data_IF_286308659103
#
_entry.id   IF_286308659103
#
_cell.length_a   1.000
_cell.length_b   1.000
_cell.length_c   1.000
_cell.angle_alpha   90.00
_cell.angle_beta   90.00
_cell.angle_gamma   90.00
#
_symmetry.space_group_name_H-M   'P 1'
#
loop_
_entity.id
_entity.type
_entity.pdbx_description
1 polymer ?
#
# COMPACT_ATOMS: atom_id res chain seq x y z
N UNK A 1 -7.73 30.23 21.07
CA UNK A 1 -7.67 31.92 21.40
C UNK A 1 -5.84 32.35 20.57
N UNK A 2 -5.11 31.26 20.74
CA UNK A 2 -3.48 31.45 20.24
C UNK A 2 -3.48 30.90 18.92
N UNK A 3 -4.22 29.75 18.56
CA UNK A 3 -4.46 29.89 17.40
C UNK A 3 -5.09 31.47 16.25
N UNK A 4 -5.69 31.63 16.56
CA UNK A 4 -6.44 33.29 15.99
C UNK A 4 -5.60 34.07 16.24
N UNK A 5 -4.73 34.29 17.26
CA UNK A 5 -3.42 35.30 16.92
C UNK A 5 -2.09 34.65 16.23
N UNK A 6 -2.05 33.79 15.89
CA UNK A 6 -1.05 32.95 15.42
C UNK A 6 -1.13 33.38 13.60
N UNK A 7 -2.46 32.69 13.24
CA UNK A 7 -3.06 32.09 11.78
C UNK A 7 -4.18 33.40 11.38
N UNK A 8 -4.16 34.35 12.61
CA UNK A 8 -5.91 35.11 12.21
C UNK A 8 -5.59 36.12 10.15
N UNK A 9 -4.58 36.16 10.40
CA UNK A 9 -4.38 37.06 9.50
C UNK A 9 -3.75 36.34 7.98
N UNK A 10 -3.85 34.91 7.98
CA UNK A 10 -3.52 34.35 6.81
C UNK A 10 -5.06 34.52 6.06
N UNK A 11 -4.47 35.53 4.92
CA UNK A 11 -5.11 35.78 3.92
C UNK A 11 -4.92 34.14 3.14
N UNK A 12 -6.18 33.30 2.53
CA UNK A 12 -5.72 32.13 1.98
C UNK A 12 -6.07 32.82 0.20
N UNK A 13 -4.85 32.98 -0.62
CA UNK A 13 -4.88 33.19 -1.99
C UNK A 13 -5.00 31.82 -2.38
N UNK A 14 -6.57 31.28 -2.96
CA UNK A 14 -6.85 30.38 -3.01
C UNK A 14 -6.41 29.79 -4.51
N UNK A 15 -5.14 28.84 -3.53
CA UNK A 15 -4.18 28.33 -4.75
C UNK A 15 -5.15 27.30 -5.67
N UNK A 16 -5.73 27.48 -6.77
CA UNK A 16 -6.25 26.72 -7.86
C UNK A 16 -5.76 25.47 -7.97
N UNK A 17 -6.37 24.55 -7.03
CA UNK A 17 -6.03 23.09 -7.30
C UNK A 17 -6.49 22.52 -8.95
N UNK A 18 -5.35 21.66 -9.38
CA UNK A 18 -5.69 21.57 -10.56
C UNK A 18 -6.21 20.22 -10.21
N UNK A 19 -8.00 20.29 -11.07
CA UNK A 19 -8.38 19.29 -10.38
C UNK A 19 -8.29 17.90 -11.53
N UNK A 20 -7.22 17.49 -12.07
CA UNK A 20 -7.12 16.68 -12.93
C UNK A 20 -6.23 15.27 -12.12
N UNK A 21 -6.75 14.62 -11.86
CA UNK A 21 -5.87 13.51 -11.45
C UNK A 21 -4.93 12.64 -11.72
N UNK A 22 -3.47 12.19 -11.78
CA UNK A 22 -2.58 11.97 -12.12
C UNK A 22 -3.41 10.23 -13.27
N UNK A 23 -2.80 9.79 -14.08
CA UNK A 23 -2.82 8.76 -14.63
C UNK A 23 -1.42 7.91 -15.25
N UNK A 24 -1.64 7.04 -14.10
CA UNK A 24 -0.46 5.80 -13.84
C UNK A 24 -0.70 5.06 -15.43
N UNK A 25 0.35 4.62 -15.54
CA UNK A 25 1.14 4.06 -16.91
C UNK A 25 2.05 3.20 -16.84
N UNK A 26 2.00 2.32 -17.02
CA UNK A 26 2.73 1.10 -16.75
C UNK A 26 4.51 1.82 -17.27
N UNK A 27 5.38 1.60 -16.31
CA UNK A 27 6.60 1.82 -16.28
C UNK A 27 7.57 0.64 -15.50
N UNK A 28 8.45 0.24 -16.08
CA UNK A 28 10.08 -0.62 -15.93
C UNK A 28 11.08 0.67 -15.57
N UNK A 29 11.63 0.69 -14.40
CA UNK A 29 12.62 1.56 -14.68
C UNK A 29 14.08 0.81 -13.76
N UNK A 30 15.61 0.33 -14.12
CA UNK A 30 16.22 -0.53 -13.84
C UNK A 30 17.32 0.55 -13.55
N UNK A 31 18.39 0.60 -12.41
CA UNK A 31 18.97 1.76 -11.84
C UNK A 31 20.27 1.10 -11.50
N UNK A 32 21.16 0.98 -12.25
CA UNK A 32 22.56 0.31 -11.90
C UNK A 32 22.93 1.35 -10.67
N UNK A 33 23.60 1.07 -9.23
CA UNK A 33 24.20 1.31 -8.94
C UNK A 33 24.81 0.54 -7.23
N UNK A 34 26.16 0.87 -7.02
CA UNK A 34 26.87 0.18 -6.40
C UNK A 34 26.47 0.46 -4.80
N UNK A 35 25.09 -0.22 -4.46
CA UNK A 35 24.75 -0.67 -3.37
C UNK A 35 25.10 -2.20 -2.45
N UNK A 36 25.05 -1.92 -1.38
CA UNK A 36 25.23 -3.46 -0.46
C UNK A 36 23.84 -4.05 -1.12
N UNK A 37 22.61 -3.58 -1.45
CA UNK A 37 21.45 -4.31 -1.34
C UNK A 37 20.95 -3.58 -2.57
N UNK A 38 19.86 -4.60 -3.17
CA UNK A 38 19.51 -3.95 -4.61
C UNK A 38 18.02 -3.83 -3.87
N UNK A 39 17.53 -2.48 -4.49
CA UNK A 39 16.23 -2.00 -3.58
C UNK A 39 15.22 -2.39 -4.97
N UNK A 40 13.93 -2.74 -4.22
CA UNK A 40 12.87 -2.99 -5.42
C UNK A 40 11.58 -2.07 -4.91
N UNK A 41 11.05 -1.31 -5.70
CA UNK A 41 10.14 -0.87 -5.82
C UNK A 41 8.45 -1.07 -6.71
N UNK A 42 8.21 -2.14 -6.38
CA UNK A 42 6.96 -2.44 -7.39
C UNK A 42 5.84 -1.83 -6.94
N UNK A 43 4.91 -0.77 -7.58
CA UNK A 43 3.82 -0.53 -7.60
C UNK A 43 2.58 0.06 -8.49
N UNK A 44 1.45 -0.11 -8.12
CA UNK A 44 0.37 -0.37 -8.85
C UNK A 44 -1.07 1.04 -8.14
N UNK A 45 -1.85 1.68 -9.17
CA UNK A 45 -2.90 2.26 -9.21
C UNK A 45 -3.20 2.05 -7.56
N UNK A 46 -3.47 2.84 -6.80
CA UNK A 46 -4.21 2.50 -5.52
C UNK A 46 -5.50 3.56 -5.46
N UNK A 47 -6.21 3.40 -4.14
CA UNK A 47 -7.44 4.07 -4.25
C UNK A 47 -6.98 5.26 -3.78
N UNK A 48 -7.78 6.57 -3.70
CA UNK A 48 -7.85 7.79 -3.20
C UNK A 48 -8.47 7.76 -1.40
N UNK A 49 -8.07 8.63 -0.73
CA UNK A 49 -7.85 8.56 0.79
C UNK A 49 -9.54 8.71 1.12
N UNK A 50 -10.67 9.10 0.16
CA UNK A 50 -12.36 9.14 0.93
C UNK A 50 -13.37 7.85 0.28
N UNK A 51 -11.82 7.25 -0.58
CA UNK A 51 -12.94 5.59 -1.08
C UNK A 51 -13.80 5.10 -0.39
N UNK A 52 -14.55 4.45 -0.19
CA UNK A 52 -15.59 3.89 0.13
C UNK A 52 -14.99 2.26 0.71
N UNK A 53 -14.16 1.44 -0.59
CA UNK A 53 -13.72 0.38 -0.06
C UNK A 53 -12.27 0.86 0.42
N UNK A 54 -11.69 1.64 1.05
CA UNK A 54 -10.53 1.91 1.90
C UNK A 54 -9.91 1.21 2.49
N UNK A 55 -11.21 0.65 3.35
CA UNK A 55 -10.62 -0.31 4.55
C UNK A 55 -10.77 -2.23 4.23
N UNK A 56 -11.21 -2.37 2.92
CA UNK A 56 -10.47 -3.11 2.20
C UNK A 56 -9.23 -3.35 1.44
N UNK A 57 -9.00 -2.09 1.14
CA UNK A 57 -7.29 -1.90 0.86
C UNK A 57 -6.54 -2.21 1.91
N UNK A 58 -6.65 -1.39 2.94
CA UNK A 58 -6.24 -1.63 4.28
C UNK A 58 -5.77 -3.49 4.67
N UNK A 59 -7.16 -3.92 4.49
CA UNK A 59 -6.85 -5.87 4.71
C UNK A 59 -6.29 -6.00 3.43
N UNK A 60 -6.37 -5.72 2.73
CA UNK A 60 -5.35 -6.42 1.26
C UNK A 60 -4.58 -6.41 1.48
N UNK A 61 -3.65 -4.88 1.87
CA UNK A 61 -2.08 -4.69 2.27
C UNK A 61 -1.79 -5.50 3.41
N UNK A 62 -2.75 -5.57 4.84
CA UNK A 62 -2.32 -6.44 5.88
C UNK A 62 -1.89 -8.05 5.43
N UNK A 63 -2.93 -8.39 4.10
CA UNK A 63 -2.15 -10.20 4.22
C UNK A 63 -1.46 -10.16 3.26
N UNK A 64 -0.75 -9.16 1.99
CA UNK A 64 -0.51 -8.78 1.44
C UNK A 64 0.93 -9.10 1.88
N UNK A 65 1.59 -7.97 2.42
CA UNK A 65 2.54 -7.55 2.63
C UNK A 65 2.93 -6.45 4.02
N UNK A 66 1.52 -6.38 4.98
CA UNK A 66 1.66 -5.26 5.82
C UNK A 66 1.66 -5.53 7.67
N UNK A 67 2.69 -7.20 7.46
CA UNK A 67 2.79 -7.40 9.16
C UNK A 67 3.60 -8.57 9.03
N UNK A 68 4.29 -9.44 9.46
CA UNK A 68 5.19 -10.27 9.60
C UNK A 68 4.64 -11.73 9.12
N UNK A 69 3.12 -11.77 9.71
CA UNK A 69 2.29 -12.72 8.90
C UNK A 69 1.86 -12.75 7.96
N UNK A 70 2.38 -11.64 6.75
CA UNK A 70 1.44 -11.63 5.76
C UNK A 70 2.22 -12.37 4.45
N UNK A 71 1.83 -12.53 3.76
CA UNK A 71 2.14 -13.50 2.21
C UNK A 71 3.46 -13.14 1.99
N UNK A 72 3.84 -12.26 1.46
CA UNK A 72 5.13 -11.82 1.17
C UNK A 72 5.84 -11.67 2.49
N UNK A 73 5.76 -11.78 3.32
CA UNK A 73 6.61 -11.74 4.46
C UNK A 73 7.48 -13.41 4.74
N UNK A 74 6.00 -14.04 4.46
CA UNK A 74 6.02 -15.86 4.95
C UNK A 74 6.99 -15.96 4.07
N UNK A 75 6.19 -15.74 2.18
CA UNK A 75 6.77 -16.01 0.99
C UNK A 75 8.96 -16.49 0.85
N UNK A 76 8.67 -15.15 1.22
CA UNK A 76 10.27 -14.23 0.56
C UNK A 76 11.01 -14.41 1.67
N UNK A 77 10.91 -14.18 2.97
CA UNK A 77 11.52 -13.37 3.97
C UNK A 77 12.04 -15.19 4.95
N UNK A 78 11.21 -15.91 5.25
CA UNK A 78 10.84 -17.11 6.22
C UNK A 78 11.00 -18.02 5.27
N UNK A 79 10.11 -18.46 4.38
CA UNK A 79 10.60 -20.00 3.54
C UNK A 79 11.74 -19.58 2.34
N UNK A 80 11.80 -18.65 1.51
CA UNK A 80 12.93 -18.36 0.84
C UNK A 80 14.12 -17.99 1.03
N UNK A 81 13.87 -17.22 2.23
CA UNK A 81 15.36 -16.31 3.08
C UNK A 81 16.12 -15.64 1.80
N UNK A 82 15.20 -15.15 0.91
CA UNK A 82 15.70 -13.88 -0.36
C UNK A 82 15.13 -12.37 0.21
N UNK A 83 14.96 -12.01 1.34
CA UNK A 83 15.31 -10.65 1.68
C UNK A 83 15.16 -10.55 3.41
N UNK A 84 16.15 -9.80 4.06
CA UNK A 84 15.65 -9.16 5.28
C UNK A 84 15.12 -8.78 5.25
N UNK A 85 14.47 -7.34 4.36
CA UNK A 85 13.10 -6.51 4.44
C UNK A 85 12.18 -6.75 3.18
N UNK A 86 10.92 -7.37 3.21
CA UNK A 86 9.65 -7.27 2.60
C UNK A 86 8.46 -6.64 2.94
N UNK A 87 7.82 -5.72 2.49
CA UNK A 87 6.55 -5.02 3.15
C UNK A 87 5.92 -4.10 1.97
N UNK A 88 4.46 -4.05 2.41
CA UNK A 88 3.48 -3.86 1.31
C UNK A 88 2.82 -2.41 1.93
N UNK A 89 2.44 -1.16 1.50
CA UNK A 89 1.99 -0.04 2.11
C UNK A 89 1.43 0.48 0.58
N UNK A 90 0.29 1.40 0.99
CA UNK A 90 -0.45 2.05 0.40
C UNK A 90 -0.15 3.53 0.74
N UNK A 91 -0.37 4.52 -0.65
CA UNK A 91 -0.21 6.04 0.00
C UNK A 91 -1.32 6.45 -0.90
N UNK A 92 -2.15 7.22 0.50
CA UNK A 92 -3.43 7.77 -0.49
C UNK A 92 -3.71 9.39 -0.84
N UNK A 93 -3.89 9.97 -1.71
CA UNK A 93 -4.07 11.17 -1.91
C UNK A 93 -5.84 11.34 -2.07
N UNK A 94 -5.69 13.00 -1.99
CA UNK A 94 -7.03 13.19 -2.07
C UNK A 94 -7.99 12.77 -3.25
N UNK A 95 -7.09 12.63 -4.73
CA UNK A 95 -7.57 12.27 -5.67
C UNK A 95 -6.69 11.06 -6.47
N UNK A 96 -5.84 10.59 -5.73
CA UNK A 96 -5.23 9.50 -6.36
C UNK A 96 -4.53 8.59 -5.33
N UNK A 97 -4.06 7.32 -5.22
CA UNK A 97 -3.32 6.57 -4.62
C UNK A 97 -2.21 5.76 -5.30
N UNK A 98 -1.59 5.05 -4.75
CA UNK A 98 -0.44 4.01 -5.14
C UNK A 98 -0.40 2.70 -3.79
N UNK A 99 -0.36 1.65 -4.52
CA UNK A 99 -0.26 0.42 -4.01
C UNK A 99 1.18 0.03 -4.23
N UNK A 100 2.06 -0.40 -3.18
CA UNK A 100 3.16 -0.15 -3.08
C UNK A 100 3.86 -1.47 -2.38
N UNK A 101 4.70 -1.79 -2.90
CA UNK A 101 5.50 -3.28 -2.54
C UNK A 101 6.74 -3.04 -2.24
N UNK A 102 7.75 -2.71 -1.38
CA UNK A 102 9.12 -2.52 -1.24
C UNK A 102 9.88 -3.63 -0.76
N UNK A 103 11.16 -4.01 -1.15
CA UNK A 103 11.77 -4.92 -0.83
C UNK A 103 13.01 -4.62 -0.93
N UNK A 104 14.45 -5.30 0.13
CA UNK A 104 15.92 -5.01 0.09
C UNK A 104 16.31 -6.47 -0.01
N UNK A 105 16.97 -7.02 -1.02
CA UNK A 105 17.56 -8.08 -0.84
C UNK A 105 19.11 -7.81 -2.11
N UNK A 106 19.66 -9.67 -2.00
CA UNK A 106 21.05 -9.61 -2.03
C UNK A 106 20.87 -9.29 -4.30
N UNK A 107 21.74 -8.59 -4.82
CA UNK A 107 21.84 -8.28 -6.41
C UNK A 107 21.26 -9.70 -7.08
N UNK A 108 21.56 -10.97 -6.87
CA UNK A 108 21.44 -12.07 -7.61
C UNK A 108 20.19 -12.66 -7.55
N UNK A 109 19.49 -12.52 -6.26
CA UNK A 109 18.09 -12.60 -5.88
C UNK A 109 16.76 -11.98 -6.54
N UNK A 110 17.52 -10.39 -6.71
CA UNK A 110 16.31 -9.74 -7.75
C UNK A 110 15.42 -10.01 -7.95
N UNK A 111 15.62 -10.79 -9.34
CA UNK A 111 15.11 -11.10 -10.41
C UNK A 111 13.61 -12.25 -9.31
N UNK A 112 14.28 -13.08 -8.86
CA UNK A 112 13.59 -13.97 -7.91
C UNK A 112 12.26 -12.94 -7.36
N UNK A 113 12.78 -12.27 -6.40
CA UNK A 113 11.89 -11.60 -5.47
C UNK A 113 11.05 -10.89 -6.33
N UNK A 114 11.38 -10.13 -7.34
CA UNK A 114 10.42 -9.96 -8.33
C UNK A 114 9.18 -10.63 -8.65
N UNK A 115 9.45 -11.51 -8.93
CA UNK A 115 8.60 -12.67 -9.80
C UNK A 115 7.72 -13.37 -8.97
N UNK A 116 8.50 -13.56 -7.38
CA UNK A 116 7.09 -13.90 -6.15
C UNK A 116 6.53 -12.86 -5.86
N UNK A 117 6.95 -11.37 -5.97
CA UNK A 117 6.04 -10.55 -5.35
C UNK A 117 4.79 -10.57 -6.52
N UNK A 118 5.02 -10.65 -7.74
CA UNK A 118 3.88 -10.76 -8.98
C UNK A 118 3.02 -11.85 -8.50
N UNK A 119 3.62 -13.00 -8.20
CA UNK A 119 2.96 -14.22 -8.40
C UNK A 119 1.93 -14.16 -6.94
N UNK A 120 2.32 -13.82 -6.08
CA UNK A 120 1.30 -13.39 -4.85
C UNK A 120 0.52 -12.70 -5.22
N UNK A 121 0.89 -11.05 -5.45
CA UNK A 121 -0.07 -10.23 -6.40
C UNK A 121 -1.24 -10.74 -7.42
N UNK A 122 -0.80 -11.92 -8.34
CA UNK A 122 -1.44 -12.74 -9.15
C UNK A 122 -2.57 -13.62 -8.88
N UNK A 123 -1.92 -14.31 -7.08
CA UNK A 123 -2.24 -15.32 -5.91
C UNK A 123 -3.24 -14.63 -5.64
N UNK A 124 -3.60 -13.56 -5.19
CA UNK A 124 -4.33 -12.89 -4.36
C UNK A 124 -5.70 -12.62 -5.19
N UNK A 125 -5.66 -12.53 -6.23
CA UNK A 125 -6.69 -12.17 -7.42
C UNK A 125 -7.93 -13.51 -7.85
N UNK A 126 -6.86 -14.44 -7.70
CA UNK A 126 -7.86 -15.59 -8.13
C UNK A 126 -8.07 -16.61 -7.13
N UNK A 127 -7.60 -16.68 -5.97
CA UNK A 127 -7.59 -17.19 -4.25
C UNK A 127 -8.23 -16.36 -3.49
N UNK A 128 -9.27 -16.68 -2.94
CA UNK A 128 -9.97 -15.89 -1.82
C UNK A 128 -9.25 -16.22 -0.59
N UNK A 129 -9.16 -15.10 0.48
CA UNK A 129 -8.20 -14.86 1.43
C UNK A 129 -9.09 -16.03 2.13
N UNK A 130 -8.31 -17.02 3.17
CA UNK A 130 -8.90 -17.58 4.25
C UNK A 130 -9.70 -16.74 5.05
N UNK A 131 -10.65 -17.42 5.73
CA UNK A 131 -11.78 -17.05 6.79
C UNK A 131 -10.42 -16.41 8.15
N UNK A 132 -9.66 -17.56 8.37
CA UNK A 132 -8.21 -17.77 9.64
C UNK A 132 -7.45 -16.12 9.17
N UNK A 133 -7.08 -16.27 7.70
CA UNK A 133 -6.24 -14.91 6.85
C UNK A 133 -7.25 -12.95 7.79
N UNK A 134 -8.31 -13.59 7.34
CA UNK A 134 -9.08 -12.47 7.64
C UNK A 134 -9.28 -12.24 8.52
N UNK A 135 -9.66 -12.97 9.27
CA UNK A 135 -9.76 -12.74 10.98
C UNK A 135 -8.64 -11.90 11.16
N UNK A 136 -7.44 -13.26 11.23
CA UNK A 136 -6.27 -11.92 11.94
C UNK A 136 -6.16 -10.92 11.28
N UNK A 137 -6.14 -10.47 10.25
CA UNK A 137 -5.61 -8.90 9.43
C UNK A 137 -6.74 -7.96 9.95
N UNK A 138 -8.01 -8.22 10.24
CA UNK A 138 -8.71 -7.51 10.68
C UNK A 138 -8.68 -7.09 12.31
N UNK A 139 -7.94 -8.47 12.94
CA UNK A 139 -7.85 -8.16 14.38
C UNK A 139 -6.16 -7.25 14.49
N UNK A 140 -5.44 -7.72 14.04
CA UNK A 140 -4.26 -6.38 13.49
C UNK A 140 -4.34 -5.22 13.41
N UNK A 141 -4.91 -5.35 12.31
CA UNK A 141 -5.73 -3.96 12.17
C UNK A 141 -6.28 -3.27 13.31
N UNK A 142 -7.51 -3.45 13.44
CA UNK A 142 -8.41 -2.86 14.60
C UNK A 142 -7.56 -3.14 15.94
N UNK A 143 -6.32 -3.48 16.32
CA UNK A 143 -5.46 -3.49 17.39
C UNK A 143 -4.25 -2.44 17.13
N UNK A 144 -3.52 -2.44 16.02
CA UNK A 144 -3.02 -1.36 15.44
C UNK A 144 -3.87 0.42 15.48
N UNK A 145 -4.47 0.15 15.30
CA UNK A 145 -5.32 1.70 15.04
C UNK A 145 -5.67 1.88 16.62
N UNK A 146 -6.21 0.73 17.45
CA UNK A 146 -6.17 1.39 19.27
C UNK A 146 -5.25 1.92 19.63
N UNK A 147 -4.30 1.08 19.58
CA UNK A 147 -2.59 1.71 20.04
C UNK A 147 -2.27 2.41 19.43
N UNK A 148 -2.65 2.86 17.95
CA UNK A 148 -1.93 4.35 17.68
C UNK A 148 -2.41 5.42 18.03
N UNK A 149 -4.30 5.34 18.66
CA UNK A 149 -4.71 6.43 19.78
C UNK A 149 -4.36 7.00 20.85
N UNK A 150 -3.29 5.92 21.65
CA UNK A 150 -2.56 6.22 22.71
C UNK A 150 -1.56 7.55 22.79
N UNK A 151 -1.50 8.00 21.29
CA UNK A 151 -0.38 8.86 20.57
C UNK A 151 -1.44 9.87 20.68
N UNK A 152 -0.99 11.35 21.11
CA UNK A 152 -1.83 12.62 21.24
C UNK A 152 -1.60 13.19 20.06
N UNK A 153 -0.13 12.99 19.31
CA UNK A 153 0.22 13.16 17.68
C UNK A 153 -0.63 12.21 16.36
N UNK A 154 -1.09 11.22 16.71
CA UNK A 154 -1.73 10.38 16.00
C UNK A 154 -2.91 11.04 16.31
N UNK A 155 -3.34 11.13 17.81
CA UNK A 155 -4.81 11.51 17.74
C UNK A 155 -5.46 12.86 16.78
N UNK A 156 -4.45 13.52 17.06
CA UNK A 156 -4.47 14.76 16.40
C UNK A 156 -4.55 15.18 14.95
N UNK A 157 -3.61 14.36 14.20
CA UNK A 157 -3.09 13.67 12.78
C UNK A 157 -4.65 13.28 12.53
N UNK A 158 -5.06 12.37 13.00
CA UNK A 158 -6.47 11.62 12.42
C UNK A 158 -7.71 12.38 12.41
N UNK A 159 -7.54 13.43 13.65
CA UNK A 159 -8.81 14.24 13.57
C UNK A 159 -8.77 15.50 12.28
N UNK A 160 -7.75 16.16 12.58
CA UNK A 160 -7.13 16.90 11.27
C UNK A 160 -7.35 16.47 10.01
N UNK A 161 -6.84 15.11 9.52
CA UNK A 161 -7.09 14.33 8.43
C UNK A 161 -8.95 14.19 7.93
N UNK A 162 -9.66 13.78 9.04
CA UNK A 162 -11.01 13.76 8.57
C UNK A 162 -11.67 14.69 8.26
N UNK A 163 -11.39 15.81 8.96
CA UNK A 163 -11.62 17.24 9.00
C UNK A 163 -11.09 17.62 7.02
N UNK A 164 -9.87 17.42 7.17
CA UNK A 164 -9.76 18.24 5.96
C UNK A 164 -9.90 17.11 4.66
N UNK A 165 -10.17 15.79 4.69
CA UNK A 165 -10.35 14.74 3.52
C UNK A 165 -11.13 14.07 3.48
N UNK A 166 -11.70 13.95 4.68
CA UNK A 166 -13.22 12.73 4.92
C UNK A 166 -14.42 13.62 4.71
N UNK A 167 -14.69 14.66 5.78
CA UNK A 167 -15.54 15.51 5.83
C UNK A 167 -16.58 15.05 6.40
N UNK A 168 -17.44 14.55 5.59
CA UNK A 168 -19.12 13.64 6.01
C UNK A 168 -18.46 12.33 6.13
N UNK A 169 -17.42 11.82 5.86
CA UNK A 169 -16.96 10.78 5.82
C UNK A 169 -15.68 10.17 6.80
N UNK A 170 -15.75 11.18 7.67
CA UNK A 170 -15.01 11.42 9.15
C UNK A 170 -15.47 10.40 9.81
N UNK A 171 -14.82 8.79 10.37
CA UNK A 171 -15.46 8.19 10.69
C UNK A 171 -15.25 8.34 12.71
N UNK A 172 -15.65 8.21 13.47
CA UNK A 172 -15.47 7.59 15.05
C UNK A 172 -14.32 6.39 15.02
N UNK A 173 -13.51 5.80 15.65
CA UNK A 173 -13.21 4.64 15.91
C UNK A 173 -13.78 3.47 16.08
N UNK A 174 -15.22 3.60 16.89
CA UNK A 174 -16.20 2.43 16.79
C UNK A 174 -17.01 2.64 14.69
N UNK A 175 -16.94 3.17 13.88
CA UNK A 175 -17.26 3.21 13.00
C UNK A 175 -16.19 2.56 12.17
N UNK A 176 -14.98 2.97 12.61
CA UNK A 176 -14.17 2.20 11.63
C UNK A 176 -14.32 0.88 11.84
N UNK A 177 -14.07 0.57 13.18
CA UNK A 177 -14.01 -0.82 13.44
C UNK A 177 -15.18 -1.28 12.71
N UNK A 178 -16.52 -1.09 12.93
CA UNK A 178 -17.39 -1.77 11.89
C UNK A 178 -16.97 -2.00 10.30
N UNK A 179 -16.53 -0.83 9.90
CA UNK A 179 -16.05 -1.05 8.85
C UNK A 179 -15.32 -1.61 8.24
N UNK A 180 -14.09 -2.15 8.95
CA UNK A 180 -13.65 -3.25 8.71
C UNK A 180 -14.09 -4.64 9.28
N UNK A 181 -14.81 -4.75 10.09
CA UNK A 181 -15.32 -5.62 10.18
C UNK A 181 -16.63 -6.57 8.99
N UNK A 182 -16.99 -5.40 8.87
CA UNK A 182 -17.77 -5.52 7.53
C UNK A 182 -17.15 -5.96 5.67
N UNK A 183 -15.92 -5.97 6.14
CA UNK A 183 -15.08 -6.35 4.48
C UNK A 183 -15.44 -7.68 4.44
N UNK A 184 -15.52 -8.30 3.53
CA UNK A 184 -15.53 -9.76 3.40
C UNK A 184 -14.19 -10.12 1.97
N UNK A 185 -14.24 -11.54 2.45
CA UNK A 185 -13.11 -12.01 1.41
C UNK A 185 -13.20 -11.87 -0.15
N UNK A 186 -14.03 -11.41 -0.53
CA UNK A 186 -14.66 -11.21 -1.37
C UNK A 186 -14.30 -9.81 -1.76
N UNK A 187 -14.62 -9.08 -1.52
CA UNK A 187 -14.15 -7.82 -1.55
C UNK A 187 -12.91 -7.21 -1.43
N UNK A 188 -11.81 -7.96 -0.72
CA UNK A 188 -10.44 -8.31 -0.78
C UNK A 188 -10.26 -8.45 -2.34
N UNK A 189 -10.66 -9.83 -2.84
CA UNK A 189 -10.44 -10.48 -4.10
C UNK A 189 -10.70 -9.54 -5.34
N UNK A 190 -11.80 -8.78 -5.18
CA UNK A 190 -12.58 -7.73 -6.36
C UNK A 190 -11.14 -6.74 -5.97
N UNK A 191 -11.07 -5.99 -5.10
CA UNK A 191 -10.15 -4.74 -4.89
C UNK A 191 -8.91 -5.61 -6.20
N UNK A 192 -8.18 -6.75 -5.43
CA UNK A 192 -7.16 -7.77 -6.17
C UNK A 192 -6.76 -7.42 -7.70
N UNK A 193 -8.00 -7.76 -7.97
CA UNK A 193 -8.46 -8.35 -9.10
C UNK A 193 -8.26 -6.34 -10.36
N UNK A 194 -8.68 -5.30 -9.52
CA UNK A 194 -9.31 -3.94 -10.30
C UNK A 194 -8.13 -3.30 -9.89
N UNK A 195 -7.36 -3.32 -8.86
CA UNK A 195 -5.94 -3.05 -8.67
C UNK A 195 -4.60 -3.29 -9.05
N UNK A 196 -4.05 -4.61 -9.14
CA UNK A 196 -3.52 -5.36 -9.55
C UNK A 196 -3.34 -5.82 -10.80
N UNK A 197 -3.21 -4.77 -12.09
CA UNK A 197 -3.02 -4.73 -13.12
C UNK A 197 -1.99 -4.64 -14.33
N UNK A 198 -1.23 -5.16 -15.11
CA UNK A 198 -0.05 -4.57 -15.88
C UNK A 198 0.12 -3.47 -16.13
N UNK A 199 -1.14 -2.77 -16.62
CA UNK A 199 -1.52 -1.68 -17.27
C UNK A 199 -1.00 -0.50 -15.99
N UNK A 200 -0.93 -0.48 -15.22
CA UNK A 200 -0.50 0.42 -14.10
C UNK A 200 0.82 0.20 -13.47
N UNK A 201 1.47 -1.44 -13.41
CA UNK A 201 2.37 -1.92 -12.87
C UNK A 201 3.60 -0.85 -12.92
N UNK A 202 4.02 -0.62 -11.77
CA UNK A 202 5.37 0.35 -11.95
C UNK A 202 6.43 -0.33 -11.25
N UNK A 203 7.94 -0.88 -11.89
CA UNK A 203 8.80 -1.34 -11.11
C UNK A 203 10.20 -0.49 -11.33
N UNK A 204 10.48 -0.17 -10.04
CA UNK A 204 12.15 0.61 -10.08
C UNK A 204 13.09 -0.57 -9.26
N UNK A 205 13.99 -0.56 -9.69
CA UNK A 205 15.02 -1.28 -9.00
C UNK A 205 16.17 -0.63 -9.38
N UNK A 206 17.27 -0.32 -7.99
CA UNK A 206 18.51 0.18 -7.76
C UNK A 206 19.05 -0.49 -7.17
N UNK A 207 20.35 -1.75 -7.32
CA UNK A 207 21.00 -1.80 -7.18
C UNK A 207 22.52 -2.59 -8.52
N UNK A 208 23.29 -3.29 -8.49
CA UNK A 208 24.57 -3.97 -8.95
C UNK A 208 23.38 -4.73 -9.85
N UNK A 209 22.38 -4.62 -10.56
CA UNK A 209 21.50 -5.18 -11.75
C UNK A 209 21.39 -4.32 -12.83
N UNK A 210 21.38 -5.15 -13.98
CA UNK A 210 20.95 -4.50 -15.26
C UNK A 210 19.56 -4.69 -16.15
N UNK A 211 19.22 -3.83 -16.87
CA UNK A 211 17.64 -4.43 -17.70
C UNK A 211 17.56 -5.86 -17.96
N UNK A 212 18.61 -6.45 -18.48
CA UNK A 212 18.83 -7.89 -18.97
C UNK A 212 18.31 -8.66 -18.06
N UNK A 213 18.31 -8.29 -16.08
CA UNK A 213 17.58 -9.08 -15.35
C UNK A 213 16.67 -9.21 -15.60
N UNK A 214 15.54 -8.45 -15.48
CA UNK A 214 14.14 -8.16 -15.75
C UNK A 214 13.08 -7.83 -16.92
N UNK A 215 13.78 -9.15 -17.68
CA UNK A 215 12.94 -9.15 -18.90
C UNK A 215 11.23 -8.82 -18.57
N UNK A 216 10.61 -8.23 -19.80
CA UNK A 216 9.32 -7.65 -19.62
C UNK A 216 8.18 -9.03 -19.86
N UNK A 217 8.78 -10.35 -20.18
CA UNK A 217 8.04 -11.13 -20.13
C UNK A 217 7.50 -11.70 -19.26
N UNK A 218 8.75 -11.49 -17.93
CA UNK A 218 8.67 -11.91 -17.15
C UNK A 218 8.15 -11.06 -15.49
N UNK A 219 7.82 -9.81 -15.90
CA UNK A 219 7.07 -8.62 -15.35
C UNK A 219 5.19 -8.84 -15.62
N UNK A 220 5.13 -10.07 -16.27
CA UNK A 220 3.39 -9.91 -15.98
C UNK A 220 2.70 -10.23 -14.39
N UNK A 221 1.52 -9.91 -14.48
CA UNK A 221 0.57 -10.40 -13.56
C UNK A 221 -0.13 -11.72 -14.46
N UNK A 222 -0.59 -12.89 -13.93
CA UNK A 222 -1.11 -13.61 -14.92
C UNK A 222 -2.83 -13.60 -14.79
#
# INVERSE_FOLDING_TARGET
ELAGKAFGEISGSGVKQLDVAPVVTRRIEVRHRELEQTQICLGVEGLQQNHPDRYGTYLLNTVLGGNMSSRLFQKVREELGLAYSVYSYHHNHSDSGAFIVSAGVAAAEAPLVVRTILDEMTRIRHEMVTPEELQSAKDFLKGSMLLAMESTDNRMTRLAKNELFLRDAGTSLEESRQMIDAVTAELIQDLATKLFVNETLNLQVAGRVTEEDFPDSDLLMG
#
